data_IF_429227481699
#
_entry.id   IF_429227481699
#
_cell.length_a   1.000
_cell.length_b   1.000
_cell.length_c   1.000
_cell.angle_alpha   90.00
_cell.angle_beta   90.00
_cell.angle_gamma   90.00
#
_symmetry.space_group_name_H-M   'P 1'
#
loop_
_entity.id
_entity.type
_entity.pdbx_description
1 polymer ?
#
# COMPACT_ATOMS: atom_id res chain seq x y z
N UNK A 1 -27.37 7.01 -14.21
CA UNK A 1 -26.99 6.94 -12.87
C UNK A 1 -25.67 6.38 -12.34
N UNK A 2 -24.86 6.08 -13.48
CA UNK A 2 -23.58 5.77 -12.61
C UNK A 2 -22.65 6.89 -12.22
N UNK A 3 -22.62 7.70 -13.02
CA UNK A 3 -21.28 9.08 -13.09
C UNK A 3 -21.28 9.94 -11.59
N UNK A 4 -22.73 10.12 -11.30
CA UNK A 4 -22.92 11.05 -9.63
C UNK A 4 -22.17 10.60 -8.91
N UNK A 5 -22.94 8.91 -9.04
CA UNK A 5 -22.20 8.22 -7.47
C UNK A 5 -21.01 8.03 -7.75
N UNK A 6 -19.94 8.01 -8.64
CA UNK A 6 -18.35 7.79 -8.87
C UNK A 6 -17.84 9.43 -8.11
N UNK A 7 -18.18 10.21 -9.00
CA UNK A 7 -18.17 11.48 -8.34
C UNK A 7 -18.28 11.59 -6.39
N UNK A 8 -19.52 11.21 -6.04
CA UNK A 8 -19.54 11.27 -4.69
C UNK A 8 -18.50 10.53 -3.91
N UNK A 9 -18.18 9.40 -4.36
CA UNK A 9 -17.24 8.53 -3.94
C UNK A 9 -15.80 8.88 -4.29
N UNK A 10 -15.44 9.97 -5.19
CA UNK A 10 -14.41 10.08 -5.54
C UNK A 10 -13.83 11.31 -4.66
N UNK A 11 -14.65 12.25 -4.03
CA UNK A 11 -15.02 13.51 -3.25
C UNK A 11 -14.90 12.67 -1.43
N UNK A 12 -15.33 11.46 -1.52
CA UNK A 12 -15.61 10.96 0.12
C UNK A 12 -14.22 10.48 0.14
N UNK A 13 -12.92 9.71 -0.96
CA UNK A 13 -11.76 9.26 -1.21
C UNK A 13 -11.07 10.68 -0.80
N UNK A 14 -11.34 11.74 -1.26
CA UNK A 14 -10.62 13.47 -0.92
C UNK A 14 -11.15 13.37 0.79
N UNK A 15 -12.15 13.35 1.11
CA UNK A 15 -11.98 13.80 2.29
C UNK A 15 -11.49 12.66 3.40
N UNK A 16 -11.69 11.66 3.49
CA UNK A 16 -10.70 10.78 3.95
C UNK A 16 -9.37 11.07 3.93
N UNK A 17 -9.07 11.07 3.02
CA UNK A 17 -7.24 11.17 2.75
C UNK A 17 -7.09 13.07 3.69
N UNK A 18 -7.97 13.89 3.63
CA UNK A 18 -7.90 14.90 3.96
C UNK A 18 -7.56 14.82 5.14
N UNK A 19 -8.50 13.96 6.43
CA UNK A 19 -8.04 13.89 7.25
C UNK A 19 -6.63 13.45 7.86
N UNK A 20 -6.13 13.16 7.23
CA UNK A 20 -4.56 12.57 6.96
C UNK A 20 -3.94 13.60 6.98
N UNK A 21 -4.28 14.87 7.06
CA UNK A 21 -2.97 15.69 6.55
C UNK A 21 -1.99 16.31 7.35
N UNK A 22 -2.00 15.90 8.33
CA UNK A 22 -1.27 16.41 9.41
C UNK A 22 -0.32 14.90 9.96
N UNK A 23 -0.62 13.90 9.54
CA UNK A 23 0.49 12.65 9.66
C UNK A 23 1.72 13.02 8.43
N UNK A 24 2.67 12.97 9.03
CA UNK A 24 3.52 12.54 8.03
C UNK A 24 3.86 11.14 7.32
N UNK A 25 4.29 11.11 6.38
CA UNK A 25 4.54 10.21 5.30
C UNK A 25 3.81 9.96 4.25
N UNK A 26 2.57 11.21 4.00
CA UNK A 26 0.71 11.02 3.45
C UNK A 26 1.24 11.97 2.87
N UNK A 27 0.57 11.94 1.36
CA UNK A 27 0.26 13.11 -0.07
C UNK A 27 -0.76 13.53 1.35
N UNK A 28 -0.75 15.15 1.18
CA UNK A 28 -1.62 16.39 1.58
C UNK A 28 -2.82 16.56 0.56
N UNK A 29 -3.79 16.71 0.54
CA UNK A 29 -4.99 17.09 0.31
C UNK A 29 -5.12 18.55 0.64
N UNK A 30 -4.95 19.46 -0.66
CA UNK A 30 -5.00 20.66 -0.58
C UNK A 30 -6.28 21.42 -0.02
N UNK A 31 -7.20 20.91 -1.65
CA UNK A 31 -8.58 21.21 -2.00
C UNK A 31 -9.31 20.02 -2.69
N UNK A 32 -10.65 20.26 -2.26
CA UNK A 32 -11.73 19.02 -3.57
C UNK A 32 -12.83 20.30 -3.72
N UNK A 33 -13.37 19.83 -5.29
CA UNK A 33 -14.25 20.48 -5.54
C UNK A 33 -14.99 19.78 -6.46
N UNK A 34 -16.10 20.38 -7.26
CA UNK A 34 -17.15 19.67 -8.14
C UNK A 34 -16.91 20.90 -8.96
N UNK A 35 -16.76 20.85 -10.52
CA UNK A 35 -16.93 22.09 -11.60
C UNK A 35 -17.08 21.07 -13.31
N UNK A 36 -17.39 21.59 -13.71
CA UNK A 36 -17.67 21.30 -15.08
C UNK A 36 -18.10 20.15 -15.30
N UNK A 37 -18.89 19.74 -14.80
CA UNK A 37 -19.41 18.36 -14.18
C UNK A 37 -18.56 17.22 -14.18
N UNK A 38 -17.52 17.57 -13.33
CA UNK A 38 -16.82 16.32 -12.35
C UNK A 38 -16.08 17.00 -11.55
N UNK A 39 -15.50 16.19 -10.58
CA UNK A 39 -14.36 16.03 -9.52
C UNK A 39 -13.16 16.55 -9.98
N UNK A 40 -12.59 17.43 -8.64
CA UNK A 40 -11.19 17.27 -8.54
C UNK A 40 -10.41 17.77 -7.05
N UNK A 41 -10.00 16.52 -6.96
CA UNK A 41 -8.63 16.97 -6.29
C UNK A 41 -7.30 17.51 -6.59
N UNK A 42 -7.24 18.68 -5.48
CA UNK A 42 -5.81 18.95 -5.45
C UNK A 42 -4.98 18.93 -4.71
N UNK A 43 -3.73 18.52 -4.79
CA UNK A 43 -2.46 17.91 -3.47
C UNK A 43 -1.52 18.41 -3.70
N UNK A 44 -0.73 18.36 -2.68
CA UNK A 44 0.14 18.91 -2.72
C UNK A 44 1.21 18.64 -4.20
N UNK A 45 1.72 19.26 -4.55
CA UNK A 45 3.12 18.87 -5.46
C UNK A 45 4.21 18.23 -4.96
N UNK A 46 4.52 16.64 -5.36
CA UNK A 46 5.64 16.31 -4.87
C UNK A 46 6.83 16.05 -5.87
N UNK A 47 8.31 16.77 -5.86
CA UNK A 47 9.26 16.84 -6.41
C UNK A 47 9.81 15.95 -6.06
N UNK A 48 10.17 14.64 -7.01
CA UNK A 48 10.66 13.52 -6.81
C UNK A 48 10.04 12.03 -7.76
N UNK A 49 10.49 10.95 -7.94
CA UNK A 49 10.45 9.76 -8.54
C UNK A 49 9.98 9.06 -7.48
N UNK A 50 8.96 8.21 -7.86
CA UNK A 50 8.47 6.81 -7.35
C UNK A 50 9.44 5.33 -6.78
N UNK A 51 9.22 4.87 -6.07
CA UNK A 51 9.47 3.98 -5.70
C UNK A 51 10.17 3.02 -6.84
N UNK A 52 9.30 2.93 -7.89
CA UNK A 52 9.30 2.18 -8.65
C UNK A 52 10.53 2.65 -9.81
N UNK A 53 10.10 3.71 -10.49
CA UNK A 53 11.36 4.06 -10.87
C UNK A 53 12.71 4.62 -9.81
N UNK A 54 12.63 4.89 -8.79
CA UNK A 54 14.38 4.54 -8.23
C UNK A 54 14.50 2.96 -8.45
N UNK A 55 13.72 1.99 -7.76
CA UNK A 55 14.55 1.06 -8.07
C UNK A 55 14.68 0.40 -9.92
N UNK A 56 13.53 0.91 -10.54
CA UNK A 56 13.83 0.74 -12.19
C UNK A 56 15.62 1.45 -12.69
N UNK A 57 15.83 2.25 -11.65
CA UNK A 57 17.11 3.09 -11.97
C UNK A 57 18.21 2.80 -11.20
N UNK A 58 18.08 1.97 -9.72
CA UNK A 58 19.55 1.74 -8.78
C UNK A 58 19.31 0.07 -9.30
N UNK A 59 18.49 -0.18 -9.35
CA UNK A 59 18.08 -1.92 -9.22
C UNK A 59 17.77 -2.05 -7.20
N UNK A 60 17.70 -2.91 -6.46
CA UNK A 60 17.67 -3.78 -5.28
C UNK A 60 18.38 -2.70 -4.60
N UNK A 61 17.57 -2.68 -3.22
CA UNK A 61 18.04 -1.67 -2.53
C UNK A 61 18.91 -2.12 -1.28
N UNK A 62 19.37 -1.91 -0.32
CA UNK A 62 20.24 -2.66 0.73
C UNK A 62 18.55 -2.92 1.89
N UNK A 63 19.23 -3.43 3.12
CA UNK A 63 18.01 -3.51 3.94
C UNK A 63 18.01 -2.27 4.82
N UNK A 64 19.13 -1.40 5.15
CA UNK A 64 19.50 -0.31 5.95
C UNK A 64 18.33 0.74 5.10
N UNK A 65 18.30 0.66 3.70
CA UNK A 65 17.92 2.20 2.70
C UNK A 65 15.80 1.38 3.16
N UNK A 66 16.03 -0.15 2.74
CA UNK A 66 14.20 0.03 2.86
C UNK A 66 14.05 0.29 4.21
N UNK A 67 14.53 -0.05 5.38
CA UNK A 67 14.31 0.18 7.00
C UNK A 67 14.12 1.97 6.84
N UNK A 68 15.01 2.60 6.24
CA UNK A 68 14.54 4.07 6.24
C UNK A 68 13.63 4.15 5.27
N UNK A 69 13.41 4.02 4.08
CA UNK A 69 12.05 4.72 3.39
C UNK A 69 10.92 3.90 4.26
N UNK A 70 10.53 2.84 4.79
CA UNK A 70 9.58 2.11 5.07
C UNK A 70 9.45 2.44 6.44
N UNK A 71 9.98 3.11 7.37
CA UNK A 71 9.84 3.53 8.91
C UNK A 71 8.79 4.69 8.83
N UNK A 72 8.77 5.82 7.67
CA UNK A 72 7.51 6.72 8.26
C UNK A 72 6.41 6.22 7.93
N UNK A 73 6.20 5.42 6.36
CA UNK A 73 5.17 4.61 6.06
C UNK A 73 4.55 4.09 6.71
N UNK A 74 5.48 2.71 7.60
CA UNK A 74 4.82 2.14 8.74
C UNK A 74 3.93 3.28 9.58
N UNK A 75 4.35 4.33 10.15
CA UNK A 75 3.89 5.20 11.11
C UNK A 75 2.88 5.63 10.79
N UNK A 76 3.00 6.06 9.35
CA UNK A 76 1.99 6.74 8.89
C UNK A 76 0.51 5.78 8.16
N UNK A 77 0.64 4.83 8.12
CA UNK A 77 -0.25 3.55 7.72
C UNK A 77 -0.83 3.36 9.18
N UNK A 78 0.05 3.32 10.34
CA UNK A 78 -0.49 2.93 11.93
C UNK A 78 -1.21 3.49 12.20
N UNK A 79 -1.30 5.20 11.72
CA UNK A 79 -2.18 5.84 12.25
C UNK A 79 -3.17 6.07 11.25
N UNK A 80 -3.42 5.74 10.11
CA UNK A 80 -4.36 5.57 9.34
C UNK A 80 -5.33 4.43 9.61
N UNK A 81 -4.60 2.71 10.04
CA UNK A 81 -5.57 1.80 10.71
C UNK A 81 -6.18 2.33 11.93
N UNK A 82 -5.57 2.60 13.09
CA UNK A 82 -6.09 3.11 14.01
C UNK A 82 -7.37 4.11 13.64
N UNK A 83 -7.48 4.80 12.84
CA UNK A 83 -8.65 5.67 12.56
C UNK A 83 -9.85 4.80 11.45
N UNK A 84 -9.25 3.18 11.25
CA UNK A 84 -10.37 2.93 10.86
C UNK A 84 -10.40 2.77 9.12
N UNK A 85 -9.14 3.06 8.58
CA UNK A 85 -9.08 3.01 7.20
C UNK A 85 -7.86 1.98 6.71
N UNK A 86 -8.27 1.97 5.44
CA UNK A 86 -6.75 1.11 5.09
C UNK A 86 -6.67 1.11 3.90
N UNK A 87 -5.63 1.38 3.14
CA UNK A 87 -5.40 2.03 2.03
C UNK A 87 -5.92 1.46 1.28
N UNK A 88 -5.29 -0.48 0.67
CA UNK A 88 -5.57 -1.68 0.02
C UNK A 88 -4.67 -1.58 -1.71
N UNK A 89 -3.97 -0.01 -1.86
CA UNK A 89 -2.79 -0.18 -2.90
C UNK A 89 -1.31 -0.09 -2.55
N UNK A 90 -0.91 -0.37 -2.00
CA UNK A 90 0.25 -0.25 -1.57
C UNK A 90 1.59 -1.43 -2.53
N UNK A 91 2.09 -0.47 -3.38
CA UNK A 91 2.95 -0.80 -3.96
C UNK A 91 4.23 0.56 -3.75
N UNK A 92 5.04 -0.20 -5.11
CA UNK A 92 6.28 0.86 -5.65
C UNK A 92 5.94 1.76 -6.39
N UNK A 93 4.69 1.98 -6.91
CA UNK A 93 4.10 2.79 -7.87
C UNK A 93 3.48 4.03 -7.01
N UNK A 94 2.92 3.75 -5.85
CA UNK A 94 2.27 4.67 -4.83
C UNK A 94 3.49 5.03 -3.70
N UNK A 95 4.31 5.17 -3.74
CA UNK A 95 5.39 5.73 -2.71
C UNK A 95 6.17 6.21 -3.39
N UNK A 96 6.29 7.95 -3.17
CA UNK A 96 7.01 8.73 -3.73
C UNK A 96 8.30 9.17 -3.14
N UNK A 97 9.68 8.92 -3.43
CA UNK A 97 11.13 9.39 -2.75
C UNK A 97 11.25 10.60 -3.47
N UNK A 98 11.46 11.34 -1.64
CA UNK A 98 11.67 13.11 -2.35
C UNK A 98 13.54 13.08 -1.75
N UNK A 99 13.96 14.44 -2.44
CA UNK A 99 14.82 14.70 -2.10
C UNK A 99 15.06 14.76 -0.44
N UNK A 100 16.32 14.79 -0.27
CA UNK A 100 16.82 14.75 1.39
C UNK A 100 16.11 13.14 1.75
N UNK A 101 16.01 11.91 1.13
CA UNK A 101 14.98 11.10 1.53
C UNK A 101 13.65 10.85 2.21
N UNK A 102 12.99 11.87 2.37
CA UNK A 102 11.40 12.12 2.71
C UNK A 102 10.93 10.79 1.43
N UNK A 103 10.20 10.28 2.67
CA UNK A 103 8.99 9.23 1.65
C UNK A 103 7.77 9.22 1.86
N UNK A 104 6.68 9.91 0.85
CA UNK A 104 4.99 9.63 0.99
C UNK A 104 4.26 8.67 0.23
N UNK A 105 3.24 8.23 1.20
CA UNK A 105 2.59 7.25 0.20
C UNK A 105 1.18 7.96 -0.40
N UNK A 106 1.23 7.79 -1.81
CA UNK A 106 0.11 8.24 -2.54
C UNK A 106 -1.03 7.75 -2.93
N UNK A 107 -1.95 8.10 -3.43
CA UNK A 107 -2.89 7.90 -4.15
C UNK A 107 -4.15 6.85 -3.25
N UNK A 108 -4.92 7.47 -2.52
CA UNK A 108 -5.75 6.88 -1.85
C UNK A 108 -7.14 6.13 -2.55
N UNK A 109 -7.21 6.50 -3.59
CA UNK A 109 -8.20 6.32 -4.38
C UNK A 109 -8.72 4.41 -4.37
N UNK A 110 -8.18 3.61 -3.39
CA UNK A 110 -8.87 2.70 -3.15
C UNK A 110 -8.70 2.54 -1.28
N UNK A 111 -8.59 3.32 -1.03
CA UNK A 111 -9.31 4.08 0.18
C UNK A 111 -10.11 3.66 0.75
N UNK A 112 -10.35 2.33 2.09
CA UNK A 112 -12.01 2.18 2.31
C UNK A 112 -11.86 2.22 4.18
N UNK A 113 -13.08 2.42 4.56
CA UNK A 113 -12.87 2.08 5.94
C UNK A 113 -13.67 0.69 6.46
N UNK A 114 -12.81 0.00 6.65
CA UNK A 114 -12.77 -1.18 6.89
C UNK A 114 -13.81 -1.68 7.75
N UNK A 115 -14.16 -0.94 8.71
CA UNK A 115 -15.43 -1.12 9.31
C UNK A 115 -16.70 -1.15 9.54
N UNK A 116 -17.19 -0.35 7.90
CA UNK A 116 -18.21 -0.26 7.07
C UNK A 116 -18.67 -0.99 5.99
N UNK A 117 -19.18 -2.38 6.93
CA UNK A 117 -19.17 -3.31 6.43
C UNK A 117 -20.68 -3.08 5.07
N UNK A 118 -21.08 -1.80 5.22
CA UNK A 118 -22.35 -1.56 3.77
C UNK A 118 -21.72 -1.65 2.93
N UNK A 119 -20.42 -1.33 2.48
CA UNK A 119 -19.67 -0.59 1.38
C UNK A 119 -19.52 -1.92 0.60
N UNK A 120 -20.98 -2.52 -0.70
CA UNK A 120 -20.36 -3.34 -1.31
C UNK A 120 -19.79 -2.72 -2.93
N UNK A 121 -18.91 -3.49 -3.57
CA UNK A 121 -18.45 -3.54 -4.63
C UNK A 121 -17.25 -2.84 -5.61
N UNK A 122 -16.25 -2.21 -5.11
CA UNK A 122 -15.43 -1.94 -5.85
C UNK A 122 -14.79 -2.49 -6.78
N UNK A 123 -14.69 -2.26 -8.19
CA UNK A 123 -13.66 -2.65 -8.66
C UNK A 123 -12.37 -2.12 -8.73
N UNK A 124 -11.64 -2.75 -7.63
CA UNK A 124 -10.17 -1.96 -7.73
C UNK A 124 -9.56 -2.79 -8.36
N UNK A 125 -8.64 -1.94 -9.53
CA UNK A 125 -7.64 -3.11 -10.40
C UNK A 125 -6.71 -3.37 -9.58
N UNK A 126 -6.50 -4.86 -9.19
CA UNK A 126 -5.60 -5.18 -8.66
C UNK A 126 -4.10 -5.09 -9.15
N UNK A 127 -3.05 -4.89 -8.29
CA UNK A 127 -2.19 -4.78 -8.50
C UNK A 127 -1.36 -6.34 -8.62
N UNK A 128 -1.09 -7.59 -9.21
CA UNK A 128 -0.70 -8.58 -9.43
C UNK A 128 0.83 -8.65 -8.62
N UNK A 129 1.00 -9.64 -7.25
CA UNK A 129 2.18 -10.09 -6.69
C UNK A 129 1.63 -9.03 -5.49
N UNK A 130 1.23 -8.06 -5.49
CA UNK A 130 0.57 -6.92 -3.96
C UNK A 130 0.06 -7.11 -3.33
N UNK A 131 -1.24 -7.41 -4.31
CA UNK A 131 -2.91 -7.21 -4.07
C UNK A 131 -2.53 -9.06 -3.17
N UNK A 132 -3.32 -8.64 -2.07
CA UNK A 132 -3.40 -10.06 -1.35
C UNK A 132 -4.67 -11.10 -1.55
N UNK A 133 -4.77 -11.81 -1.16
CA UNK A 133 -6.08 -12.99 -1.56
C UNK A 133 -7.16 -12.72 -1.35
N UNK A 134 -7.81 -11.82 -0.47
CA UNK A 134 -8.75 -11.45 0.59
C UNK A 134 -9.22 -10.17 -0.97
N UNK A 135 -8.44 -9.64 -1.20
CA UNK A 135 -8.95 -8.66 -2.30
C UNK A 135 -9.55 -9.36 -3.50
N UNK A 136 -9.39 -10.30 -4.09
CA UNK A 136 -9.81 -11.00 -5.24
C UNK A 136 -10.98 -11.90 -4.52
N UNK A 137 -11.42 -11.77 -3.61
CA UNK A 137 -13.09 -12.36 -3.20
C UNK A 137 -13.74 -11.29 -2.58
N UNK A 138 -14.96 -10.69 -3.47
CA UNK A 138 -15.43 -9.93 -3.31
C UNK A 138 -16.30 -9.90 -1.53
N UNK A 139 -16.19 -10.65 -1.46
CA UNK A 139 -16.81 -11.20 0.43
C UNK A 139 -15.92 -11.16 1.07
N UNK A 140 -14.24 -11.37 0.96
CA UNK A 140 -12.89 -11.12 1.60
C UNK A 140 -13.00 -9.70 2.89
N UNK A 141 -12.80 -10.69 3.90
CA UNK A 141 -12.49 -9.82 5.33
C UNK A 141 -11.55 -9.14 5.33
N UNK A 142 -11.19 -7.52 4.74
CA UNK A 142 -10.58 -6.95 4.52
C UNK A 142 -10.18 -5.95 5.89
N UNK A 143 -8.87 -5.90 6.25
CA UNK A 143 -8.27 -5.07 7.61
C UNK A 143 -6.77 -4.49 7.14
N UNK A 144 -6.35 -4.05 8.51
CA UNK A 144 -5.00 -3.81 8.23
C UNK A 144 -3.97 -5.14 8.03
N UNK A 145 -4.06 -6.12 7.80
CA UNK A 145 -3.23 -7.29 7.16
C UNK A 145 -3.40 -7.03 5.68
N UNK A 146 -4.28 -6.58 5.18
CA UNK A 146 -4.26 -6.48 3.69
C UNK A 146 -2.94 -5.43 3.33
N UNK A 147 -3.22 -4.02 3.75
CA UNK A 147 -2.33 -3.63 3.56
C UNK A 147 -0.57 -3.58 3.81
N UNK A 148 -0.23 -4.91 5.34
CA UNK A 148 0.93 -5.15 6.04
C UNK A 148 0.92 -6.37 4.75
N UNK A 149 -0.16 -7.18 3.91
CA UNK A 149 0.50 -7.79 2.79
C UNK A 149 1.28 -7.13 1.78
N UNK A 150 0.45 -6.11 1.23
CA UNK A 150 1.37 -5.06 0.34
C UNK A 150 2.44 -4.35 0.64
N UNK A 151 2.98 -3.96 1.96
CA UNK A 151 3.75 -3.65 1.93
C UNK A 151 4.83 -4.52 2.10
N UNK A 152 4.74 -6.00 2.47
CA UNK A 152 5.20 -7.05 2.71
C UNK A 152 6.41 -7.16 1.51
N UNK A 153 5.31 -7.27 0.11
CA UNK A 153 5.39 -7.37 -1.08
C UNK A 153 5.95 -6.71 -1.57
N UNK A 154 6.45 -5.42 -1.20
CA UNK A 154 6.76 -4.11 -1.45
C UNK A 154 8.03 -4.06 -1.30
N UNK A 155 8.15 -4.55 0.11
CA UNK A 155 9.84 -4.83 0.69
C UNK A 155 10.71 -5.60 0.29
N UNK A 156 9.82 -6.81 -0.37
CA UNK A 156 10.23 -8.00 -1.13
C UNK A 156 10.58 -7.46 -2.24
N UNK A 157 10.48 -6.71 -2.87
CA UNK A 157 10.79 -6.17 -4.19
C UNK A 157 11.64 -5.52 -3.87
N UNK A 158 11.95 -4.48 -3.14
CA UNK A 158 12.82 -3.51 -2.67
C UNK A 158 14.22 -4.52 -2.63
N UNK A 159 13.96 -5.41 -1.93
CA UNK A 159 15.55 -6.38 -1.52
C UNK A 159 15.90 -7.24 -2.71
N UNK A 160 14.99 -8.08 -3.30
CA UNK A 160 15.07 -8.71 -4.39
C UNK A 160 15.08 -8.58 -5.47
N UNK A 161 14.48 -7.17 -6.02
CA UNK A 161 14.16 -6.83 -7.25
C UNK A 161 13.54 -7.92 -8.12
N UNK A 162 12.40 -8.59 -7.59
CA UNK A 162 11.91 -9.50 -7.45
C UNK A 162 10.42 -9.10 -6.95
N UNK A 163 9.37 -8.97 -8.28
CA UNK A 163 8.10 -9.47 -7.21
C UNK A 163 7.20 -10.96 -6.90
N UNK A 164 6.55 -10.40 -5.80
CA UNK A 164 6.05 -11.96 -5.55
C UNK A 164 5.43 -12.39 -6.92
N UNK A 165 4.83 -13.95 -6.81
CA UNK A 165 4.34 -14.31 -7.75
C UNK A 165 2.55 -13.87 -7.08
N UNK A 166 1.58 -13.69 -7.75
CA UNK A 166 0.32 -13.71 -7.91
C UNK A 166 -0.52 -14.50 -6.51
N UNK A 167 -0.69 -13.39 -5.67
CA UNK A 167 -1.77 -14.39 -4.32
C UNK A 167 -2.64 -15.67 -4.66
N UNK A 168 -3.46 -15.16 -5.81
CA UNK A 168 -4.19 -16.83 -6.30
C UNK A 168 -3.42 -17.72 -6.46
N UNK A 169 -2.63 -17.82 -7.11
CA UNK A 169 -1.09 -18.65 -7.67
C UNK A 169 -0.30 -19.16 -6.49
N UNK A 170 -0.09 -18.66 -5.84
CA UNK A 170 0.35 -18.82 -4.40
C UNK A 170 -0.26 -19.55 -3.44
N UNK A 171 -1.63 -19.26 -3.66
CA UNK A 171 -2.72 -20.51 -2.30
C UNK A 171 -2.82 -21.46 -3.31
N UNK A 172 -2.19 -21.86 -4.30
CA UNK A 172 -2.20 -23.70 -5.23
C UNK A 172 -1.17 -23.77 -4.93
N UNK A 173 0.40 -22.95 -4.64
CA UNK A 173 1.15 -23.83 -4.28
C UNK A 173 2.03 -22.67 -4.29
N UNK A 174 2.74 -22.39 -3.43
CA UNK A 174 3.24 -21.26 -2.53
C UNK A 174 4.86 -21.28 -2.62
N UNK A 175 6.01 -20.86 -3.91
CA UNK A 175 7.02 -20.95 -4.39
C UNK A 175 7.61 -19.66 -3.89
N UNK A 176 6.99 -18.84 -2.76
CA UNK A 176 8.25 -17.76 -2.55
C UNK A 176 9.22 -18.37 -1.88
N UNK A 177 10.26 -17.78 -2.62
CA UNK A 177 11.92 -17.91 -2.21
C UNK A 177 11.92 -16.74 -0.89
N UNK A 178 12.97 -17.08 0.28
CA UNK A 178 13.14 -16.16 1.25
C UNK A 178 14.30 -14.79 0.71
N UNK A 179 14.37 -14.19 0.92
CA UNK A 179 15.10 -12.96 0.37
C UNK A 179 17.03 -13.47 0.96
N UNK A 180 16.86 -14.25 2.07
CA UNK A 180 18.38 -14.56 1.96
C UNK A 180 18.98 -15.87 0.68
N UNK A 181 18.04 -16.29 0.87
CA UNK A 181 17.68 -17.28 -0.08
C UNK A 181 18.24 -17.09 -1.78
N UNK A 182 17.88 -15.95 -2.11
CA UNK A 182 18.41 -15.36 -3.26
C UNK A 182 19.39 -14.02 -3.06
N UNK A 183 20.51 -14.38 -1.99
CA UNK A 183 21.37 -14.12 -1.84
C UNK A 183 21.82 -12.46 -0.82
N UNK A 184 20.34 -12.04 -0.63
CA UNK A 184 19.97 -10.95 0.03
C UNK A 184 20.60 -10.77 1.75
N UNK A 185 21.68 -10.11 1.94
CA UNK A 185 22.18 -10.18 3.40
C UNK A 185 20.81 -9.44 3.79
N UNK A 186 20.61 -10.10 4.85
CA UNK A 186 19.19 -9.82 6.01
C UNK A 186 18.83 -10.85 7.05
N UNK A 187 19.58 -9.91 8.42
CA UNK A 187 19.14 -10.28 9.86
C UNK A 187 17.73 -11.12 9.77
N UNK A 188 17.74 -12.40 10.80
CA UNK A 188 16.65 -13.39 10.52
C UNK A 188 15.41 -12.94 11.24
N UNK A 189 15.22 -12.06 12.05
CA UNK A 189 14.49 -10.93 12.46
C UNK A 189 13.72 -10.10 11.16
N UNK A 190 14.05 -9.44 10.43
CA UNK A 190 13.67 -9.17 9.50
C UNK A 190 13.44 -9.93 8.34
N UNK A 191 13.70 -10.67 7.83
CA UNK A 191 13.41 -11.55 7.27
C UNK A 191 12.19 -12.04 7.10
N UNK A 192 12.31 -12.84 8.47
CA UNK A 192 10.67 -13.43 9.02
C UNK A 192 9.32 -12.30 9.20
N UNK A 193 9.90 -11.02 9.59
CA UNK A 193 8.61 -10.51 9.84
C UNK A 193 8.11 -10.02 8.20
N UNK A 194 8.56 -9.97 7.16
CA UNK A 194 8.59 -9.68 5.66
C UNK A 194 8.00 -11.22 5.04
N UNK A 195 8.35 -12.40 5.71
CA UNK A 195 8.01 -13.36 5.21
C UNK A 195 6.41 -13.98 6.03
N UNK A 196 6.42 -13.18 7.40
CA UNK A 196 5.43 -13.33 7.91
C UNK A 196 4.45 -12.59 6.87
N UNK A 197 4.52 -11.32 6.44
CA UNK A 197 3.78 -10.39 6.32
C UNK A 197 3.46 -10.69 4.58
N UNK A 198 4.02 -11.76 3.90
CA UNK A 198 3.71 -12.38 2.91
C UNK A 198 3.12 -13.35 2.64
N UNK A 199 2.62 -14.28 4.39
CA UNK A 199 1.65 -15.01 4.48
C UNK A 199 0.27 -14.91 3.56
N UNK A 200 -0.26 -16.22 2.59
CA UNK A 200 -1.50 -16.48 2.29
C UNK A 200 -2.14 -16.26 2.69
N UNK A 201 -2.71 -16.72 4.05
CA UNK A 201 -3.78 -16.37 5.09
C UNK A 201 -3.69 -15.58 5.85
N UNK A 202 -4.85 -14.39 6.09
CA UNK A 202 -5.06 -13.13 6.56
C UNK A 202 -4.76 -13.52 7.84
N UNK A 203 -5.28 -14.80 8.80
CA UNK A 203 -4.77 -14.84 10.21
C UNK A 203 -3.32 -15.36 10.27
N UNK A 204 -2.50 -15.61 9.66
CA UNK A 204 -1.09 -16.02 9.75
C UNK A 204 -0.30 -14.92 9.93
N UNK A 205 -1.00 -13.46 9.07
CA UNK A 205 0.35 -12.30 9.47
C UNK A 205 -0.29 -11.37 11.01
N UNK A 206 0.66 -10.18 10.52
CA UNK A 206 0.09 -9.28 11.72
C UNK A 206 -1.11 -8.67 11.25
N UNK A 207 -1.61 -8.64 12.99
CA UNK A 207 -3.00 -8.46 13.06
C UNK A 207 -3.14 -6.38 12.39
N UNK A 208 -1.77 -5.64 12.94
CA UNK A 208 -1.80 -4.26 13.41
C UNK A 208 -0.48 -4.17 12.60
N UNK A 209 -0.32 -3.25 12.96
CA UNK A 209 1.73 -2.30 12.62
C UNK A 209 2.38 -1.94 13.79
N UNK A 210 1.30 -1.67 14.91
CA UNK A 210 1.65 -1.39 16.60
C UNK A 210 1.92 -2.93 17.30
#
# INVERSE_FOLDING_TARGET
>A
MNFHRGEEKFLQEARTLAQFNNVAGVVRVQDFFRENGTAYIVMEYLEGITLKQYLQTYGPISVEEMQNIFAPILEALDKIHQNGVIHRDISPDNIMCLPEGEVKLMDFGAARDYTDYSAEGLSVILKMGFAPIEQYDSHGKQGPWTDIYALGATMYQCLTGRKPDDATKRSLEDTLVSPSMLGVRIAPPVEYAIMRALQIRPADRYRNLG
#
